data_IF_470119357742
#
_entry.id   IF_470119357742
#
_cell.length_a   1.000
_cell.length_b   1.000
_cell.length_c   1.000
_cell.angle_alpha   90.00
_cell.angle_beta   90.00
_cell.angle_gamma   90.00
#
_symmetry.space_group_name_H-M   'P 1'
#
loop_
_entity.id
_entity.type
_entity.pdbx_description
1 polymer ?
#
# COMPACT_ATOMS: atom_id res chain seq x y z
N UNK A 1 36.35 26.21 -15.81
CA UNK A 1 35.00 26.44 -15.71
C UNK A 1 34.81 25.39 -16.49
N UNK A 2 33.98 24.39 -16.18
CA UNK A 2 33.55 22.89 -16.55
C UNK A 2 32.56 23.50 -17.71
N UNK A 3 32.39 22.87 -19.07
CA UNK A 3 31.33 22.88 -19.70
C UNK A 3 30.00 22.44 -19.24
N UNK A 4 29.17 23.66 -18.97
CA UNK A 4 27.79 23.06 -18.80
C UNK A 4 27.02 21.91 -19.70
N UNK A 5 26.87 21.16 -18.71
CA UNK A 5 26.12 19.66 -19.51
C UNK A 5 25.22 20.76 -21.12
N UNK A 6 24.86 20.59 -21.76
CA UNK A 6 23.89 21.20 -22.73
C UNK A 6 22.73 20.54 -22.75
N UNK A 7 21.50 21.06 -21.45
CA UNK A 7 20.21 20.43 -20.57
C UNK A 7 19.17 20.37 -21.86
N UNK A 8 19.69 20.91 -23.22
CA UNK A 8 18.82 20.69 -24.66
C UNK A 8 18.49 19.17 -24.72
N UNK A 9 19.25 18.47 -23.89
CA UNK A 9 19.07 17.00 -24.63
C UNK A 9 18.22 15.98 -23.62
N UNK A 10 17.34 15.37 -24.44
CA UNK A 10 16.52 14.65 -23.94
C UNK A 10 17.02 13.33 -22.70
N UNK A 11 16.43 13.95 -21.58
CA UNK A 11 16.66 12.65 -20.29
C UNK A 11 15.86 11.74 -19.95
N UNK A 12 16.45 10.45 -19.92
CA UNK A 12 15.59 9.58 -19.39
C UNK A 12 14.50 9.59 -18.43
N UNK A 13 13.32 9.27 -18.22
CA UNK A 13 12.37 9.57 -17.53
C UNK A 13 12.94 9.38 -16.32
N UNK A 14 13.46 7.80 -15.87
CA UNK A 14 13.85 7.10 -15.05
C UNK A 14 15.15 8.33 -14.26
N UNK A 15 15.81 8.93 -14.53
CA UNK A 15 17.02 9.43 -14.59
C UNK A 15 16.56 10.97 -14.19
N UNK A 16 14.86 11.14 -14.96
CA UNK A 16 14.44 12.88 -14.12
C UNK A 16 13.68 12.37 -12.68
N UNK A 17 13.23 11.57 -12.55
CA UNK A 17 12.01 11.20 -11.57
C UNK A 17 12.98 10.88 -10.33
N UNK A 18 14.10 9.71 -10.36
CA UNK A 18 15.06 10.12 -9.25
C UNK A 18 15.46 11.17 -9.18
N UNK A 19 16.30 12.08 -10.14
CA UNK A 19 16.53 13.75 -9.78
C UNK A 19 15.40 14.06 -8.58
N UNK A 20 14.15 14.27 -8.91
CA UNK A 20 12.81 14.93 -8.08
C UNK A 20 12.80 14.47 -7.11
N UNK A 21 13.54 13.32 -7.06
CA UNK A 21 13.49 12.40 -5.40
C UNK A 21 14.55 13.12 -4.63
N UNK A 22 15.55 12.84 -5.38
CA UNK A 22 17.06 13.54 -4.16
C UNK A 22 16.64 15.13 -4.04
N UNK A 23 16.03 16.17 -5.31
CA UNK A 23 15.67 17.23 -4.25
C UNK A 23 15.14 17.70 -3.76
N UNK A 24 13.31 16.77 -3.28
CA UNK A 24 12.60 16.50 -2.00
C UNK A 24 13.53 16.05 -1.26
N UNK A 25 14.30 14.88 -1.26
CA UNK A 25 14.67 14.57 0.43
C UNK A 25 16.19 15.75 0.09
N UNK A 26 16.75 16.40 -0.33
CA UNK A 26 16.99 17.35 0.08
C UNK A 26 16.58 18.99 0.85
N UNK A 27 15.62 19.16 0.28
CA UNK A 27 15.07 20.34 0.63
C UNK A 27 14.42 19.73 2.26
N UNK A 28 14.12 18.73 2.27
CA UNK A 28 14.11 18.37 4.18
C UNK A 28 13.35 16.13 3.77
N UNK A 29 12.52 16.55 5.34
CA UNK A 29 12.43 15.14 5.58
C UNK A 29 10.76 14.49 4.54
N UNK A 30 10.57 13.51 3.93
CA UNK A 30 9.63 13.60 3.03
C UNK A 30 9.33 11.65 3.43
N UNK A 31 7.65 11.95 3.37
CA UNK A 31 7.31 10.57 3.53
C UNK A 31 7.13 9.84 2.13
N UNK A 32 7.31 8.76 1.76
CA UNK A 32 6.89 7.63 0.18
C UNK A 32 5.84 8.44 -0.15
N UNK A 33 4.67 8.50 0.42
CA UNK A 33 3.56 9.23 -0.30
C UNK A 33 3.16 10.61 -1.35
N UNK A 34 4.32 11.47 -0.38
CA UNK A 34 4.66 12.63 -0.85
C UNK A 34 5.94 12.53 -1.95
N UNK A 35 6.91 11.75 -1.54
CA UNK A 35 7.67 11.20 -2.78
C UNK A 35 6.93 10.46 -4.26
N UNK A 36 6.38 10.28 -4.06
CA UNK A 36 4.92 9.10 -4.95
C UNK A 36 4.50 10.52 -6.06
N UNK A 37 3.79 11.34 -5.30
CA UNK A 37 3.40 12.61 -5.91
C UNK A 37 3.98 13.48 -6.59
N UNK A 38 5.63 13.65 -6.11
CA UNK A 38 5.99 14.41 -6.31
C UNK A 38 6.87 13.86 -8.01
N UNK A 39 7.76 12.51 -7.85
CA UNK A 39 8.39 11.73 -8.68
C UNK A 39 7.14 11.31 -10.20
N UNK A 40 5.98 10.92 -9.57
CA UNK A 40 5.37 9.79 -10.38
C UNK A 40 5.65 8.41 -10.38
N UNK A 41 6.56 8.24 -9.44
CA UNK A 41 7.53 6.86 -9.48
C UNK A 41 6.15 6.35 -9.06
N UNK A 42 5.98 4.49 -8.46
CA UNK A 42 5.83 3.69 -7.97
C UNK A 42 5.84 3.59 -6.73
N UNK A 43 5.13 3.31 -5.48
CA UNK A 43 6.06 3.32 -4.13
C UNK A 43 6.77 2.14 -3.82
N UNK A 44 6.38 1.14 -4.91
CA UNK A 44 7.14 0.01 -4.98
C UNK A 44 8.81 0.35 -5.14
N UNK A 45 9.17 1.09 -6.41
CA UNK A 45 10.13 1.40 -6.90
C UNK A 45 10.89 2.74 -5.55
N UNK A 46 10.45 3.36 -4.90
CA UNK A 46 10.59 3.99 -4.52
C UNK A 46 11.04 3.45 -3.19
N UNK A 47 10.32 2.40 -2.55
CA UNK A 47 10.71 1.47 -1.56
C UNK A 47 12.61 0.82 -1.94
N UNK A 48 12.37 0.44 -2.90
CA UNK A 48 13.31 -0.35 -3.42
C UNK A 48 14.90 0.39 -3.27
N UNK A 49 14.93 1.85 -4.08
CA UNK A 49 15.39 3.19 -4.31
C UNK A 49 16.15 3.84 -2.59
N UNK A 50 14.83 4.01 -1.74
CA UNK A 50 15.20 4.21 -0.41
C UNK A 50 15.70 2.96 0.43
N UNK A 51 16.04 1.72 0.00
CA UNK A 51 16.37 0.70 0.98
C UNK A 51 18.11 0.68 0.07
N UNK A 52 18.17 1.11 -1.25
CA UNK A 52 19.30 1.31 -1.63
C UNK A 52 19.74 2.29 -0.95
N UNK A 53 19.61 3.68 -0.57
CA UNK A 53 19.90 4.89 0.31
C UNK A 53 20.45 4.36 1.61
N UNK A 54 19.75 3.66 1.82
CA UNK A 54 19.85 3.23 3.13
C UNK A 54 20.80 2.26 3.94
N UNK A 55 20.87 1.50 2.46
CA UNK A 55 22.28 0.43 2.57
C UNK A 55 23.55 0.98 2.23
N UNK A 56 23.40 2.01 1.73
CA UNK A 56 24.99 3.05 1.90
C UNK A 56 24.70 3.64 2.41
N UNK A 57 23.97 4.60 3.49
CA UNK A 57 24.03 5.11 4.78
C UNK A 57 23.74 6.52 4.02
N UNK A 58 23.12 6.71 2.74
CA UNK A 58 22.93 8.47 2.70
C UNK A 58 21.84 8.93 2.69
N UNK A 59 20.66 7.49 3.33
CA UNK A 59 19.36 8.19 4.25
C UNK A 59 18.65 7.85 5.41
N UNK A 60 17.91 8.04 5.76
CA UNK A 60 17.67 7.01 7.30
C UNK A 60 16.56 7.65 7.48
N UNK A 61 15.49 6.18 8.05
CA UNK A 61 14.36 6.52 9.18
C UNK A 61 14.15 7.76 9.59
N UNK A 62 13.76 9.50 9.66
CA UNK A 62 13.52 10.35 10.81
C UNK A 62 12.66 10.55 12.05
N UNK A 63 11.15 9.62 10.99
CA UNK A 63 10.47 10.09 11.82
C UNK A 63 9.23 9.13 11.18
N UNK A 64 8.21 8.52 12.38
CA UNK A 64 7.49 7.47 11.84
C UNK A 64 5.79 8.17 12.02
N UNK A 65 5.26 8.32 11.09
CA UNK A 65 3.79 8.99 10.28
C UNK A 65 2.81 7.52 11.16
N UNK A 66 1.45 8.47 11.68
CA UNK A 66 0.81 7.51 11.68
C UNK A 66 -0.02 7.29 10.39
N UNK A 67 -0.82 6.35 10.22
CA UNK A 67 -1.67 6.17 9.66
C UNK A 67 -3.13 6.28 9.79
N UNK A 68 -4.17 5.96 9.28
CA UNK A 68 -5.52 6.15 8.98
C UNK A 68 -6.07 5.12 10.71
N UNK A 69 -5.48 4.02 10.40
CA UNK A 69 -5.93 3.22 12.02
C UNK A 69 -4.78 3.54 13.10
N UNK A 70 -4.07 4.90 13.21
CA UNK A 70 -3.09 5.38 14.04
C UNK A 70 -1.53 4.25 14.24
N UNK A 71 -1.48 4.02 13.52
CA UNK A 71 0.06 2.86 13.32
C UNK A 71 0.76 3.64 12.86
N UNK A 72 2.24 3.36 13.22
CA UNK A 72 2.97 3.51 13.19
C UNK A 72 3.82 3.15 11.31
N UNK A 73 2.97 3.80 10.74
CA UNK A 73 3.06 2.83 9.13
C UNK A 73 3.84 3.75 8.58
N UNK A 74 3.82 4.62 8.30
CA UNK A 74 4.38 6.04 7.63
C UNK A 74 5.71 5.95 7.83
N UNK A 75 7.03 5.43 6.64
CA UNK A 75 8.02 5.53 6.94
C UNK A 75 8.49 7.46 6.66
N UNK A 76 9.25 8.63 7.26
CA UNK A 76 9.71 9.49 7.03
C UNK A 76 10.90 9.75 6.90
N UNK A 77 11.95 9.61 5.42
CA UNK A 77 13.15 9.82 5.08
C UNK A 77 13.28 11.23 4.88
N UNK A 78 15.15 10.83 6.03
CA UNK A 78 15.49 12.02 5.72
C UNK A 78 16.99 11.83 5.33
N UNK A 79 18.24 12.38 4.37
CA UNK A 79 19.28 12.70 4.33
C UNK A 79 20.04 12.40 4.78
N UNK A 80 21.18 11.85 5.41
CA UNK A 80 21.94 11.77 6.26
C UNK A 80 22.45 10.36 6.64
N UNK A 81 23.72 10.21 7.94
CA UNK A 81 24.07 8.87 8.23
C UNK A 81 23.64 8.29 9.60
N UNK A 82 22.21 9.12 10.19
CA UNK A 82 21.80 8.53 11.18
C UNK A 82 21.48 7.44 11.49
N UNK A 83 21.12 6.80 12.97
CA UNK A 83 20.20 5.22 13.06
C UNK A 83 19.14 5.63 13.09
N UNK A 84 18.38 4.48 12.47
CA UNK A 84 16.81 5.02 11.95
C UNK A 84 16.17 5.06 13.71
N UNK A 85 15.17 5.67 13.75
CA UNK A 85 14.04 6.40 14.59
C UNK A 85 13.76 5.18 15.07
N UNK A 86 13.36 5.09 16.37
CA UNK A 86 12.55 3.53 16.58
C UNK A 86 11.31 4.22 16.34
N UNK A 87 10.53 2.97 16.29
CA UNK A 87 9.05 2.55 15.94
C UNK A 87 8.60 3.19 17.74
N UNK A 88 7.08 3.70 17.76
CA UNK A 88 6.35 3.86 18.86
C UNK A 88 6.09 2.16 19.52
N UNK A 89 6.14 1.98 20.72
CA UNK A 89 5.45 0.64 20.82
C UNK A 89 4.56 0.85 21.98
N UNK A 90 2.88 0.55 21.85
CA UNK A 90 2.35 -0.24 22.28
C UNK A 90 2.63 -0.96 23.95
N UNK A 91 2.27 -0.67 24.82
CA UNK A 91 2.12 -1.39 25.79
C UNK A 91 1.19 -2.55 25.90
N UNK A 92 1.34 -3.48 26.59
CA UNK A 92 0.09 -4.55 26.93
C UNK A 92 -0.41 -4.67 26.99
N UNK A 93 -1.00 -3.82 28.33
CA UNK A 93 -2.09 -3.54 28.36
C UNK A 93 -3.23 -2.66 27.61
N UNK A 94 -2.30 -1.65 26.73
CA UNK A 94 -3.27 -1.11 25.58
C UNK A 94 -3.45 -2.09 24.39
N UNK A 95 -2.59 -2.99 23.92
CA UNK A 95 -2.79 -3.89 23.36
C UNK A 95 -3.99 -5.07 23.78
N UNK A 96 -4.13 -5.12 24.54
CA UNK A 96 -5.35 -5.76 25.39
C UNK A 96 -6.63 -5.15 25.30
N UNK A 97 -6.46 -4.01 25.71
CA UNK A 97 -7.89 -3.09 25.33
C UNK A 97 -8.03 -3.05 24.24
N UNK A 98 -7.12 -2.35 22.98
CA UNK A 98 -7.32 -2.15 21.72
C UNK A 98 -8.30 -3.95 21.63
N UNK A 99 -7.72 -5.21 21.61
CA UNK A 99 -8.70 -6.61 21.41
C UNK A 99 -9.75 -6.35 22.13
N UNK A 100 -9.65 -6.14 23.21
CA UNK A 100 -11.17 -6.55 23.80
C UNK A 100 -12.13 -5.70 23.13
N UNK A 101 -11.52 -4.28 23.01
CA UNK A 101 -12.85 -2.90 21.97
C UNK A 101 -12.73 -3.69 20.68
N UNK A 102 -12.03 -4.12 20.13
CA UNK A 102 -12.37 -4.81 18.44
C UNK A 102 -13.51 -5.90 18.97
N UNK A 103 -12.92 -6.64 20.04
CA UNK A 103 -14.38 -7.60 20.26
C UNK A 103 -15.79 -7.37 20.57
N UNK A 104 -15.66 -6.14 21.50
CA UNK A 104 -17.21 -5.64 21.83
C UNK A 104 -17.85 -5.33 20.50
N UNK A 105 -16.79 -4.24 19.80
CA UNK A 105 -16.93 -3.70 18.27
C UNK A 105 -17.98 -4.75 17.59
N UNK A 106 -17.04 -5.86 17.10
CA UNK A 106 -17.57 -7.01 16.12
C UNK A 106 -19.18 -7.58 16.61
N UNK A 107 -19.02 -7.58 17.99
CA UNK A 107 -20.70 -8.18 18.93
C UNK A 107 -21.57 -7.14 18.77
N UNK A 108 -20.72 -5.89 18.61
CA UNK A 108 -22.09 -5.24 18.42
C UNK A 108 -22.56 -5.17 16.99
N UNK A 109 -21.74 -5.18 16.10
CA UNK A 109 -21.92 -4.98 15.05
C UNK A 109 -23.10 -6.57 14.31
N UNK A 110 -22.66 -7.55 14.94
CA UNK A 110 -23.33 -8.69 14.73
C UNK A 110 -24.41 -8.37 14.96
N UNK A 111 -24.81 -8.39 16.31
CA UNK A 111 -26.17 -8.02 16.64
C UNK A 111 -26.88 -6.94 16.27
N UNK A 112 -26.74 -5.96 15.45
CA UNK A 112 -27.15 -5.29 14.34
C UNK A 112 -27.98 -5.77 12.99
N UNK A 113 -26.55 -6.74 12.55
CA UNK A 113 -27.17 -7.48 11.25
C UNK A 113 -28.16 -8.93 11.73
N UNK A 114 -28.25 -8.99 12.74
CA UNK A 114 -29.53 -9.65 13.06
C UNK A 114 -30.93 -9.30 12.92
N UNK A 115 -31.09 -8.01 12.90
CA UNK A 115 -32.50 -7.11 13.33
C UNK A 115 -33.20 -7.05 11.71
N UNK A 116 -32.55 -7.65 10.56
CA UNK A 116 -33.13 -6.97 9.35
C UNK A 116 -33.32 -8.51 8.57
N UNK A 117 -34.71 -9.08 8.32
CA UNK A 117 -34.86 -10.59 7.79
C UNK A 117 -34.68 -9.94 6.31
N UNK A 118 -33.40 -10.46 5.47
CA UNK A 118 -33.58 -9.98 3.60
C UNK A 118 -34.84 -11.01 3.56
N UNK A 119 -35.62 -10.89 2.26
CA UNK A 119 -36.25 -11.50 1.67
C UNK A 119 -35.62 -11.73 0.79
N UNK A 120 -34.88 -12.95 0.95
CA UNK A 120 -34.28 -13.81 -0.97
C UNK A 120 -35.34 -14.26 -1.24
N UNK A 121 -36.35 -13.67 -2.14
CA UNK A 121 -37.59 -14.13 -3.33
C UNK A 121 -36.90 -14.88 -4.48
N UNK A 122 -36.50 -16.35 -3.95
CA UNK A 122 -36.14 -16.98 -4.97
C UNK A 122 -37.42 -18.05 -5.49
N UNK A 123 -37.87 -17.42 -6.66
CA UNK A 123 -38.75 -17.12 -7.67
C UNK A 123 -38.54 -18.77 -8.27
N UNK A 124 -38.76 -19.83 -7.85
CA UNK A 124 -38.87 -21.50 -8.28
C UNK A 124 -39.69 -21.44 -9.69
N UNK A 125 -38.62 -21.73 -10.63
CA UNK A 125 -39.67 -21.91 -11.86
C UNK A 125 -39.37 -23.65 -12.34
N UNK A 126 -40.41 -24.34 -12.33
CA UNK A 126 -40.49 -25.91 -12.41
C UNK A 126 -39.61 -26.17 -13.31
N UNK A 127 -39.48 -27.92 -12.69
CA UNK A 127 -38.85 -28.80 -13.70
C UNK A 127 -39.68 -28.98 -14.50
N UNK A 128 -39.68 -29.19 -16.27
CA UNK A 128 -40.39 -30.03 -17.39
C UNK A 128 -39.66 -30.80 -17.63
N UNK A 129 -39.47 -32.46 -17.75
CA UNK A 129 -39.52 -33.84 -17.35
C UNK A 129 -38.85 -33.38 -19.07
N UNK A 130 -38.00 -34.43 -19.31
CA UNK A 130 -37.53 -35.89 -19.96
C UNK A 130 -37.42 -35.57 -21.41
N UNK A 131 -36.66 -35.90 -22.16
CA UNK A 131 -36.10 -37.02 -22.88
C UNK A 131 -34.99 -37.03 -23.72
N UNK A 132 -33.83 -38.20 -23.60
CA UNK A 132 -33.07 -38.46 -24.48
C UNK A 132 -32.46 -38.14 -25.26
N UNK A 133 -31.28 -37.98 -25.91
CA UNK A 133 -30.46 -38.98 -27.04
C UNK A 133 -29.09 -39.28 -26.76
N UNK A 134 -28.43 -39.79 -26.88
CA UNK A 134 -26.78 -40.28 -26.72
C UNK A 134 -26.74 -40.50 -28.20
N UNK A 135 -25.75 -39.64 -28.45
CA UNK A 135 -24.60 -40.00 -30.05
C UNK A 135 -23.33 -39.45 -30.02
N UNK A 136 -22.43 -39.50 -29.30
CA UNK A 136 -21.35 -40.43 -29.72
C UNK A 136 -21.14 -39.50 -31.35
N UNK A 137 -19.79 -39.55 -31.41
CA UNK A 137 -18.39 -39.32 -32.64
C UNK A 137 -19.07 -38.44 -33.78
N UNK A 138 -18.00 -38.30 -34.73
CA UNK A 138 -16.30 -38.06 -34.19
C UNK A 138 -15.78 -37.20 -35.03
N UNK A 139 -14.13 -36.89 -34.23
CA UNK A 139 -13.39 -36.23 -35.20
C UNK A 139 -13.29 -36.78 -36.95
N UNK A 140 -12.32 -35.64 -37.71
CA UNK A 140 -12.23 -35.40 -38.90
C UNK A 140 -12.22 -34.49 -39.82
N UNK A 141 -11.65 -34.36 -40.44
CA UNK A 141 -10.03 -34.69 -41.00
C UNK A 141 -8.84 -33.58 -40.75
#
# INVERSE_FOLDING_TARGET
>A
MHPTDDLSRPVRLGALSMAKVMRALMDGPCSIQELKVISGLSINTLHEYMRALRKEGVAHIGAWEKDATGRDSLRVYKLGNDKDAPRSKKSKAEVARDCRKRKQDAQLTQSFAVIHPTPVHHHNKPLRHASAHNQLEPALP
#
